data_IF_149164474045
#
_entry.id   IF_149164474045
#
_cell.length_a   1.000
_cell.length_b   1.000
_cell.length_c   1.000
_cell.angle_alpha   90.00
_cell.angle_beta   90.00
_cell.angle_gamma   90.00
#
_symmetry.space_group_name_H-M   'P 1'
#
loop_
_entity.id
_entity.type
_entity.pdbx_description
1 polymer ?
#
# COMPACT_ATOMS: atom_id res chain seq x y z
N UNK A 1 2.20 30.84 -18.66
CA UNK A 1 0.44 29.86 -18.35
C UNK A 1 1.00 28.76 -19.46
N UNK A 2 0.25 29.14 -20.70
CA UNK A 2 0.64 28.27 -22.18
C UNK A 2 1.82 27.19 -22.31
N UNK A 3 3.02 28.22 -22.21
CA UNK A 3 3.85 27.05 -22.23
C UNK A 3 4.21 26.10 -21.04
N UNK A 4 4.13 26.26 -19.56
CA UNK A 4 3.52 25.02 -18.66
C UNK A 4 2.93 23.75 -19.37
N UNK A 5 1.68 24.47 -19.69
CA UNK A 5 0.70 23.19 -20.07
C UNK A 5 1.57 22.69 -21.49
N UNK A 6 2.12 23.54 -22.58
CA UNK A 6 2.76 22.87 -23.34
C UNK A 6 3.81 21.51 -23.42
N UNK A 7 4.99 22.24 -22.08
CA UNK A 7 5.95 21.67 -21.42
C UNK A 7 5.69 20.34 -20.47
N UNK A 8 4.31 20.63 -20.17
CA UNK A 8 3.90 19.15 -19.49
C UNK A 8 3.05 18.12 -20.15
N UNK A 9 2.78 18.79 -21.56
CA UNK A 9 2.42 17.66 -22.63
C UNK A 9 3.42 16.99 -23.29
N UNK A 10 4.49 17.54 -23.46
CA UNK A 10 5.65 17.26 -23.78
C UNK A 10 6.26 15.73 -22.57
N UNK A 11 5.81 15.99 -21.78
CA UNK A 11 6.39 14.67 -20.35
C UNK A 11 5.74 14.16 -20.59
N UNK A 12 4.64 13.92 -20.67
CA UNK A 12 3.40 13.12 -21.11
C UNK A 12 3.93 12.21 -22.58
N UNK A 13 4.46 12.40 -23.19
CA UNK A 13 4.94 12.05 -24.62
C UNK A 13 6.25 11.12 -23.48
N UNK A 14 7.13 11.55 -23.50
CA UNK A 14 8.35 11.19 -22.68
C UNK A 14 7.91 9.77 -21.84
N UNK A 15 7.12 10.06 -20.89
CA UNK A 15 6.98 9.23 -20.24
C UNK A 15 6.04 7.61 -20.68
N UNK A 16 5.21 8.49 -21.58
CA UNK A 16 4.46 7.23 -22.46
C UNK A 16 5.53 6.06 -23.26
N UNK A 17 6.55 7.21 -23.86
CA UNK A 17 7.64 6.34 -24.42
C UNK A 17 8.42 5.33 -23.36
N UNK A 18 8.94 5.48 -21.97
CA UNK A 18 9.32 5.02 -21.25
C UNK A 18 8.32 3.56 -20.47
N UNK A 19 7.43 4.21 -20.42
CA UNK A 19 6.34 2.63 -19.88
C UNK A 19 5.90 1.89 -21.23
N UNK A 20 6.34 1.55 -22.71
CA UNK A 20 5.89 1.02 -23.52
C UNK A 20 7.33 -0.18 -23.72
N UNK A 21 8.45 0.75 -23.52
CA UNK A 21 9.70 -0.39 -23.10
C UNK A 21 9.94 -1.25 -22.30
N UNK A 22 8.80 -1.09 -21.21
CA UNK A 22 9.21 -2.27 -20.04
C UNK A 22 8.92 -3.78 -20.44
N UNK A 23 9.63 -4.75 -20.90
CA UNK A 23 9.68 -6.08 -20.71
C UNK A 23 8.90 -6.50 -19.48
N UNK A 24 9.23 -6.17 -18.04
CA UNK A 24 9.05 -7.04 -16.73
C UNK A 24 7.50 -6.66 -16.47
N UNK A 25 6.95 -7.03 -15.71
CA UNK A 25 5.31 -6.46 -15.09
C UNK A 25 6.00 -5.77 -13.72
N UNK A 26 6.96 -5.71 -13.33
CA UNK A 26 7.83 -4.25 -11.98
C UNK A 26 7.76 -3.60 -12.93
N UNK A 27 8.43 -3.24 -14.41
CA UNK A 27 8.46 -1.96 -14.53
C UNK A 27 7.53 -1.50 -15.63
N UNK A 28 6.65 -2.31 -15.66
CA UNK A 28 5.08 -1.51 -16.09
C UNK A 28 4.34 -1.25 -14.81
N UNK A 29 4.19 -1.82 -13.74
CA UNK A 29 3.74 -1.42 -12.34
C UNK A 29 4.61 0.43 -12.30
N UNK A 30 6.08 0.11 -12.14
CA UNK A 30 7.07 1.37 -12.28
C UNK A 30 6.48 2.79 -13.08
N UNK A 31 6.36 1.98 -14.25
CA UNK A 31 5.89 3.07 -15.25
C UNK A 31 4.35 3.89 -15.20
N UNK A 32 3.36 2.94 -14.81
CA UNK A 32 1.82 3.23 -14.61
C UNK A 32 1.86 4.48 -13.03
N UNK A 33 2.80 4.26 -12.18
CA UNK A 33 2.97 5.06 -11.05
C UNK A 33 4.05 6.10 -11.48
N UNK A 34 4.45 5.98 -12.18
CA UNK A 34 5.23 6.99 -12.56
C UNK A 34 4.27 8.20 -13.67
N UNK A 35 3.42 7.55 -14.35
CA UNK A 35 2.11 7.85 -15.40
C UNK A 35 1.14 8.93 -14.23
N UNK A 36 1.38 8.22 -13.59
CA UNK A 36 -0.39 8.47 -12.18
C UNK A 36 0.00 10.15 -11.53
N UNK A 37 1.42 10.48 -11.58
CA UNK A 37 1.73 11.26 -11.06
C UNK A 37 1.59 12.58 -11.78
N UNK A 38 2.09 12.41 -13.42
CA UNK A 38 2.01 13.63 -13.53
C UNK A 38 0.92 13.69 -14.41
N UNK A 39 -0.13 13.17 -15.17
CA UNK A 39 -1.61 13.09 -15.11
C UNK A 39 -2.18 13.80 -13.96
N UNK A 40 -1.82 13.60 -12.69
CA UNK A 40 -2.42 14.10 -11.63
C UNK A 40 -1.89 15.89 -11.44
N UNK A 41 -0.44 15.93 -11.95
CA UNK A 41 -0.06 17.24 -12.09
C UNK A 41 -0.32 18.14 -12.77
N UNK A 42 -1.15 17.23 -14.26
CA UNK A 42 -1.66 18.41 -14.98
C UNK A 42 -3.14 18.70 -14.51
N UNK A 43 -3.81 17.75 -13.77
CA UNK A 43 -5.31 18.15 -13.44
C UNK A 43 -4.89 19.32 -12.42
N UNK A 44 -4.30 19.32 -11.04
CA UNK A 44 -3.31 20.44 -10.28
C UNK A 44 -3.33 21.75 -11.37
N UNK A 45 -2.48 21.82 -12.50
CA UNK A 45 -2.28 22.56 -12.87
C UNK A 45 -3.29 23.35 -13.65
N UNK A 46 -4.22 22.56 -13.97
CA UNK A 46 -5.47 22.64 -14.90
C UNK A 46 -5.96 23.93 -14.13
N UNK A 47 -6.23 23.30 -13.11
CA UNK A 47 -7.04 23.91 -11.48
C UNK A 47 -6.53 25.38 -11.17
N UNK A 48 -5.73 25.67 -11.25
CA UNK A 48 -4.16 26.68 -10.78
C UNK A 48 -4.82 27.54 -12.10
N UNK A 49 -4.64 27.00 -13.24
CA UNK A 49 -4.72 27.74 -14.39
C UNK A 49 -6.54 28.59 -14.67
N UNK A 50 -7.21 27.55 -14.06
CA UNK A 50 -9.26 28.28 -14.22
C UNK A 50 -9.30 28.91 -12.89
N UNK A 51 -8.77 29.26 -11.99
CA UNK A 51 -8.29 29.96 -10.31
C UNK A 51 -9.42 28.92 -9.56
N UNK A 52 -10.42 27.88 -10.39
CA UNK A 52 -11.30 27.12 -9.29
C UNK A 52 -10.89 26.29 -8.80
N UNK A 53 -10.78 25.94 -7.23
CA UNK A 53 -10.12 24.77 -6.80
C UNK A 53 -10.90 23.53 -6.85
N UNK A 54 -12.74 23.74 -7.08
CA UNK A 54 -12.95 22.15 -7.19
C UNK A 54 -12.35 20.91 -8.32
N UNK A 55 -11.35 21.70 -8.56
CA UNK A 55 -10.67 20.72 -9.60
C UNK A 55 -9.59 19.60 -8.92
N UNK A 56 -9.18 20.41 -7.58
CA UNK A 56 -8.10 19.50 -6.88
C UNK A 56 -9.04 18.43 -6.50
N UNK A 57 -10.25 18.45 -6.08
CA UNK A 57 -10.67 17.22 -5.53
C UNK A 57 -10.16 15.98 -6.97
N UNK A 58 -11.11 15.90 -7.79
CA UNK A 58 -10.83 15.34 -8.88
C UNK A 58 -9.43 15.08 -9.19
N UNK A 59 -8.15 15.96 -8.96
CA UNK A 59 -6.98 15.28 -8.89
C UNK A 59 -6.49 13.83 -7.90
N UNK A 60 -7.01 14.54 -6.53
CA UNK A 60 -6.81 13.74 -5.46
C UNK A 60 -7.37 12.82 -5.55
N UNK A 61 -8.74 12.37 -6.17
CA UNK A 61 -8.87 11.18 -5.75
C UNK A 61 -8.22 10.14 -7.24
N UNK A 62 -8.13 11.01 -8.41
CA UNK A 62 -6.87 10.53 -9.30
C UNK A 62 -5.76 9.65 -9.01
N UNK A 63 -4.90 10.30 -8.57
CA UNK A 63 -3.62 9.98 -7.32
C UNK A 63 -3.97 8.73 -6.63
N UNK A 64 -5.01 9.04 -5.89
CA UNK A 64 -5.55 8.23 -4.57
C UNK A 64 -5.39 6.94 -5.62
N UNK A 65 -6.24 7.03 -6.76
CA UNK A 65 -7.13 5.54 -7.24
C UNK A 65 -5.97 4.87 -8.24
N UNK A 66 -5.27 5.70 -8.33
CA UNK A 66 -3.96 5.66 -9.40
C UNK A 66 -2.75 4.49 -8.23
N UNK A 67 -2.69 5.39 -7.17
CA UNK A 67 -1.87 4.69 -6.02
C UNK A 67 -2.44 3.13 -5.38
N UNK A 68 -3.73 3.31 -5.33
CA UNK A 68 -4.16 2.13 -4.90
C UNK A 68 -4.05 1.01 -5.82
N UNK A 69 -4.76 1.21 -6.98
CA UNK A 69 -4.86 0.38 -7.85
C UNK A 69 -3.34 -0.26 -8.53
N UNK A 70 -2.18 0.85 -8.01
CA UNK A 70 -0.62 0.07 -8.14
C UNK A 70 -0.32 -0.86 -6.97
N UNK A 71 -1.28 -0.43 -5.33
CA UNK A 71 -0.75 -1.35 -4.23
C UNK A 71 -1.63 -2.70 -4.49
N UNK A 72 -2.76 -2.76 -5.19
CA UNK A 72 -3.49 -4.01 -5.66
C UNK A 72 -2.46 -5.02 -6.26
N UNK A 73 -2.19 -4.05 -7.93
CA UNK A 73 -1.40 -5.61 -8.80
C UNK A 73 -0.01 -5.64 -7.83
N UNK A 74 0.67 -5.38 -7.17
CA UNK A 74 1.78 -5.55 -6.39
C UNK A 74 1.35 -6.66 -5.25
N UNK A 75 0.34 -6.68 -4.59
CA UNK A 75 -0.48 -7.74 -3.79
C UNK A 75 -0.84 -8.97 -4.47
N UNK A 76 -1.48 -8.93 -5.35
CA UNK A 76 -1.65 -9.96 -6.91
C UNK A 76 -0.45 -10.28 -7.30
N UNK A 77 0.73 -9.57 -7.56
CA UNK A 77 2.22 -9.80 -8.41
C UNK A 77 2.84 -10.64 -7.20
N UNK A 78 2.66 -10.28 -5.67
CA UNK A 78 3.54 -10.83 -4.56
C UNK A 78 2.63 -11.49 -3.68
N UNK A 79 1.92 -12.48 -4.07
CA UNK A 79 1.00 -13.65 -3.24
C UNK A 79 1.34 -14.43 -2.41
N UNK A 80 1.64 -13.58 -0.51
CA UNK A 80 1.99 -14.37 0.44
C UNK A 80 3.41 -14.08 0.72
N UNK A 81 3.67 -13.51 1.40
CA UNK A 81 4.25 -14.49 3.00
C UNK A 81 4.30 -13.37 4.60
N UNK A 82 3.12 -12.69 4.35
CA UNK A 82 2.90 -11.42 5.45
C UNK A 82 3.70 -12.44 6.96
N UNK A 83 3.85 -13.88 6.59
CA UNK A 83 4.08 -14.11 8.07
C UNK A 83 5.43 -13.96 8.31
N UNK A 84 5.60 -12.46 8.91
CA UNK A 84 6.55 -11.78 9.51
C UNK A 84 6.42 -13.01 10.99
N UNK A 85 7.21 -14.11 10.47
CA UNK A 85 7.84 -15.38 11.76
C UNK A 85 8.67 -14.77 12.78
N UNK A 86 8.48 -13.56 13.74
CA UNK A 86 9.05 -13.12 14.35
C UNK A 86 9.43 -14.53 15.48
N UNK A 87 10.64 -15.00 15.22
CA UNK A 87 11.56 -15.88 15.66
C UNK A 87 11.86 -15.06 17.41
N UNK A 88 11.26 -15.60 17.74
CA UNK A 88 11.53 -14.99 19.60
C UNK A 88 9.53 -14.75 20.47
N UNK A 89 9.01 -14.35 20.16
CA UNK A 89 8.13 -14.42 20.91
C UNK A 89 7.32 -15.22 21.82
N UNK A 90 7.74 -15.95 22.08
CA UNK A 90 7.48 -16.84 23.34
C UNK A 90 7.15 -16.50 24.88
N UNK A 91 7.31 -14.81 24.91
CA UNK A 91 7.40 -14.39 26.79
C UNK A 91 5.83 -13.78 26.73
N UNK A 92 4.25 -14.14 25.85
CA UNK A 92 3.22 -13.40 26.27
C UNK A 92 2.48 -13.90 26.96
N UNK A 93 2.77 -15.35 26.82
CA UNK A 93 1.89 -16.25 28.35
C UNK A 93 1.73 -15.42 29.26
N UNK A 94 0.77 -14.87 29.40
CA UNK A 94 -0.19 -14.15 30.56
C UNK A 94 -0.03 -14.78 31.47
N UNK A 95 0.57 -15.12 32.83
CA UNK A 95 0.10 -15.61 34.05
C UNK A 95 -0.93 -15.67 34.65
N UNK A 96 -1.95 -16.66 34.15
CA UNK A 96 -3.27 -16.32 34.79
C UNK A 96 -2.88 -16.78 36.07
N UNK A 97 -3.30 -16.25 37.16
CA UNK A 97 -2.81 -15.56 38.58
C UNK A 97 -4.30 -16.77 39.10
N UNK A 98 -4.75 -17.75 38.98
CA UNK A 98 -5.35 -18.85 39.78
C UNK A 98 -5.24 -18.61 41.10
N UNK A 99 -5.81 -17.50 41.81
CA UNK A 99 -6.08 -17.65 43.02
C UNK A 99 -7.33 -18.36 42.96
N UNK A 100 -7.10 -20.02 43.86
CA UNK A 100 -8.23 -20.08 44.71
C UNK A 100 -7.05 -21.90 45.19
N UNK A 101 -7.09 -21.81 46.40
CA UNK A 101 -7.93 -22.21 47.79
C UNK A 101 -8.28 -24.45 47.70
N UNK A 102 -7.06 -24.83 48.22
CA UNK A 102 -7.30 -25.81 48.63
C UNK A 102 -8.74 -26.27 49.46
N UNK A 103 -8.92 -26.98 49.80
CA UNK A 103 -8.17 -27.93 50.88
C UNK A 103 -8.19 -29.60 50.22
N UNK A 104 -7.79 -30.38 50.59
CA UNK A 104 -7.76 -32.18 51.53
C UNK A 104 -8.51 -33.10 51.26
N UNK A 105 -8.21 -33.86 50.59
CA UNK A 105 -8.60 -35.55 51.41
C UNK A 105 -8.71 -36.10 50.66
N UNK A 106 -7.73 -37.58 50.88
CA UNK A 106 -8.17 -38.91 51.17
C UNK A 106 -8.21 -39.67 49.47
N UNK A 107 -7.36 -40.81 49.59
CA UNK A 107 -6.24 -41.83 50.13
C UNK A 107 -6.71 -43.27 49.80
N UNK A 108 -5.11 -44.11 49.67
CA UNK A 108 -5.00 -45.21 49.47
C UNK A 108 -5.17 -46.11 47.88
N UNK A 109 -4.73 -46.62 47.45
CA UNK A 109 -3.40 -48.24 48.52
C UNK A 109 -2.98 -48.35 47.38
N UNK A 110 -1.17 -48.69 47.59
CA UNK A 110 -0.52 -49.68 47.24
C UNK A 110 -1.26 -50.95 46.50
N UNK A 111 -1.15 -51.41 45.29
CA UNK A 111 -0.29 -53.19 45.06
C UNK A 111 0.37 -52.84 44.00
N UNK A 112 0.80 -54.38 43.60
CA UNK A 112 1.50 -54.91 42.51
C UNK A 112 2.79 -54.11 41.54
#
# INVERSE_FOLDING_TARGET
MLWILAGLMVLIILVLLRAIIGPTVIDRLISINAITSKVSAIILLMAFIRGDYGYFDIAFVFMLCGFVGGLWILKVLVPGDWQLRVPGMKGFEGEVLSTETGPESGGGASND
#
